data_IF_700510246520
#
_entry.id   IF_700510246520
#
_cell.length_a   1.000
_cell.length_b   1.000
_cell.length_c   1.000
_cell.angle_alpha   90.00
_cell.angle_beta   90.00
_cell.angle_gamma   90.00
#
_symmetry.space_group_name_H-M   'P 1'
#
loop_
_entity.id
_entity.type
_entity.pdbx_description
1 polymer ?
#
# COMPACT_ATOMS: atom_id res chain seq x y z
N UNK A 1 19.06 2.73 -18.94
CA UNK A 1 19.46 2.20 -17.24
C UNK A 1 18.28 2.53 -16.75
N UNK A 2 17.79 1.28 -16.14
CA UNK A 2 16.33 1.25 -15.25
C UNK A 2 16.48 1.61 -14.17
N UNK A 3 16.35 3.04 -13.98
CA UNK A 3 16.27 3.74 -12.38
C UNK A 3 15.77 2.27 -10.84
N UNK A 4 16.42 2.04 -11.29
CA UNK A 4 15.87 0.81 -9.86
C UNK A 4 15.79 1.13 -8.37
N UNK A 5 16.62 1.98 -7.70
CA UNK A 5 16.78 2.92 -6.74
C UNK A 5 15.91 4.06 -6.72
N UNK A 6 15.65 4.61 -6.98
CA UNK A 6 14.08 5.56 -7.89
C UNK A 6 12.79 5.08 -7.34
N UNK A 7 12.57 3.63 -8.08
CA UNK A 7 11.54 2.76 -7.45
C UNK A 7 11.18 2.15 -6.51
N UNK A 8 12.26 1.90 -5.99
CA UNK A 8 12.65 1.23 -4.67
C UNK A 8 12.00 2.28 -3.68
N UNK A 9 12.41 3.94 -4.03
CA UNK A 9 12.21 4.57 -2.99
C UNK A 9 10.94 5.02 -3.02
N UNK A 10 10.76 5.21 -4.19
CA UNK A 10 8.46 5.58 -4.36
C UNK A 10 8.10 4.54 -3.93
N UNK A 11 8.27 3.13 -4.11
CA UNK A 11 7.32 2.22 -3.56
C UNK A 11 7.51 1.89 -2.02
N UNK A 12 8.61 2.45 -1.26
CA UNK A 12 8.55 2.51 0.19
C UNK A 12 7.83 3.98 0.71
N UNK A 13 7.61 4.79 0.16
CA UNK A 13 7.04 6.22 0.33
C UNK A 13 5.58 5.66 0.25
N UNK A 14 5.16 4.86 -0.77
CA UNK A 14 3.70 4.36 -0.94
C UNK A 14 3.48 3.61 -0.22
N UNK A 15 4.29 3.05 0.62
CA UNK A 15 3.60 1.83 1.50
C UNK A 15 3.67 2.66 3.13
N UNK A 16 4.74 3.34 3.44
CA UNK A 16 4.56 4.58 4.59
C UNK A 16 3.03 5.28 4.42
N UNK A 17 3.04 6.24 3.77
CA UNK A 17 1.64 6.78 3.48
C UNK A 17 0.39 5.61 3.55
N UNK A 18 0.10 4.67 2.74
CA UNK A 18 -0.90 3.58 3.37
C UNK A 18 -0.72 3.00 4.59
N UNK A 19 0.06 2.90 5.13
CA UNK A 19 0.02 2.78 6.80
C UNK A 19 -0.61 3.83 7.62
N UNK A 20 0.41 5.36 6.99
CA UNK A 20 -0.21 6.58 7.92
C UNK A 20 -1.48 7.12 7.59
N UNK A 21 -2.25 6.84 6.53
CA UNK A 21 -3.85 6.74 6.30
C UNK A 21 -4.26 5.57 7.41
N UNK A 22 -3.47 4.50 7.40
CA UNK A 22 -4.57 4.09 8.47
C UNK A 22 -4.44 4.33 9.48
N UNK A 23 -3.20 5.00 10.07
CA UNK A 23 -2.61 5.10 12.09
C UNK A 23 -2.29 3.79 11.73
N UNK A 24 -1.10 3.10 10.92
CA UNK A 24 -0.64 1.53 11.43
C UNK A 24 0.89 2.63 11.18
N UNK A 25 1.54 1.52 11.86
CA UNK A 25 2.93 1.37 12.59
C UNK A 25 4.12 0.66 11.04
N UNK A 26 4.84 1.00 10.49
CA UNK A 26 5.46 0.74 9.62
C UNK A 26 6.75 -0.45 10.14
N UNK A 27 6.87 -1.32 9.94
CA UNK A 27 7.65 -2.08 10.86
C UNK A 27 8.59 -2.38 9.66
N UNK A 28 8.37 -2.89 8.39
CA UNK A 28 9.87 -3.28 7.84
C UNK A 28 9.12 -3.22 6.00
N UNK A 29 10.29 -2.77 4.86
CA UNK A 29 10.06 -2.55 3.50
C UNK A 29 11.17 -3.28 3.25
N UNK A 30 11.08 -4.37 2.06
CA UNK A 30 12.32 -4.84 1.06
C UNK A 30 11.40 -5.16 0.29
N UNK A 31 12.49 -5.90 -1.07
CA UNK A 31 11.95 -5.87 -2.11
C UNK A 31 12.08 -7.56 -2.27
N UNK A 32 11.23 -8.41 -2.33
CA UNK A 32 11.23 -9.72 -2.61
C UNK A 32 12.27 -10.73 -3.18
N UNK A 33 13.09 -10.98 -2.25
CA UNK A 33 13.96 -12.38 -2.90
C UNK A 33 13.81 -12.59 -3.88
N UNK A 34 12.14 -13.52 -3.63
CA UNK A 34 12.13 -15.03 -4.55
C UNK A 34 11.53 -14.06 -5.98
N UNK A 35 11.22 -12.91 -5.94
CA UNK A 35 10.64 -12.22 -6.92
C UNK A 35 10.87 -10.77 -7.32
N UNK A 36 12.16 -10.01 -7.74
CA UNK A 36 12.65 -8.92 -7.67
C UNK A 36 11.90 -7.93 -8.29
N UNK A 37 10.26 -8.14 -9.26
CA UNK A 37 9.31 -7.39 -9.45
C UNK A 37 8.24 -7.42 -8.55
N UNK A 38 8.30 -7.51 -6.79
CA UNK A 38 7.67 -7.34 -5.92
C UNK A 38 8.34 -6.65 -5.01
N UNK A 39 7.90 -6.37 -3.76
CA UNK A 39 8.21 -5.58 -2.21
C UNK A 39 7.59 -6.36 -1.54
N UNK A 40 8.03 -6.61 -0.04
CA UNK A 40 7.23 -7.14 0.61
C UNK A 40 7.23 -6.08 2.17
N UNK A 41 6.16 -5.33 2.36
CA UNK A 41 5.62 -4.27 3.23
C UNK A 41 5.08 -5.86 4.75
N UNK A 42 5.77 -4.93 5.89
CA UNK A 42 4.93 -5.19 6.97
C UNK A 42 4.80 -3.96 7.63
N UNK A 43 3.71 -4.16 8.19
CA UNK A 43 3.21 -2.95 9.44
C UNK A 43 2.33 -3.65 10.97
N UNK A 44 2.25 -2.69 11.74
CA UNK A 44 1.55 -2.62 12.80
C UNK A 44 0.71 -2.20 12.96
N UNK A 45 -0.46 -3.29 12.82
CA UNK A 45 -2.33 -2.26 12.91
C UNK A 45 -2.20 -1.47 14.74
N UNK A 46 -3.29 -0.82 14.35
CA UNK A 46 -3.72 -0.26 15.80
C UNK A 46 -4.56 -1.66 16.47
N UNK A 47 -4.61 -2.86 16.52
CA UNK A 47 -5.16 -3.97 17.25
C UNK A 47 -3.50 -4.68 17.38
N UNK A 48 -2.44 -3.64 17.20
CA UNK A 48 -1.21 -4.25 17.64
C UNK A 48 -0.79 -6.20 16.94
N UNK A 49 -1.55 -5.96 15.56
CA UNK A 49 -1.02 -7.22 14.54
C UNK A 49 -0.04 -6.94 13.20
N UNK A 50 0.52 -8.11 13.20
CA UNK A 50 1.78 -7.62 11.67
C UNK A 50 0.90 -8.12 11.48
N UNK A 51 0.30 -7.38 10.14
CA UNK A 51 0.32 -7.52 8.90
C UNK A 51 1.74 -7.80 7.73
N UNK A 52 1.52 -8.35 6.95
CA UNK A 52 2.16 -8.34 5.46
C UNK A 52 1.88 -8.26 4.45
N UNK A 53 1.93 -7.71 3.57
CA UNK A 53 1.62 -7.43 2.32
C UNK A 53 3.22 -7.49 1.25
N UNK A 54 2.15 -8.39 -0.15
CA UNK A 54 2.86 -8.62 -1.17
C UNK A 54 2.71 -6.59 -1.98
N UNK A 55 3.82 -6.20 -2.62
CA UNK A 55 3.06 -5.53 -3.35
C UNK A 55 3.69 -5.58 -4.64
N UNK A 56 2.82 -5.38 -5.76
CA UNK A 56 3.31 -5.56 -7.31
C UNK A 56 4.25 -4.33 -7.46
N UNK A 57 4.90 -3.74 -9.04
CA UNK A 57 5.71 -2.89 -8.86
C UNK A 57 4.53 -1.59 -9.48
N UNK A 58 3.26 -2.45 -10.38
CA UNK A 58 2.21 -1.61 -10.49
C UNK A 58 1.37 -0.71 -9.33
N UNK A 59 1.66 -1.22 -8.17
CA UNK A 59 0.94 -0.62 -6.69
C UNK A 59 -0.36 -1.26 -6.72
N UNK A 60 -0.44 -2.79 -6.71
CA UNK A 60 -1.22 -3.71 -6.18
C UNK A 60 -0.92 -4.32 -5.02
N UNK A 61 -2.35 -4.41 -3.91
CA UNK A 61 -1.22 -4.78 -2.28
C UNK A 61 -1.85 -6.18 -1.96
N UNK A 62 -1.28 -7.45 -1.94
CA UNK A 62 -1.88 -8.60 -1.04
C UNK A 62 -1.61 -8.65 0.24
N UNK A 63 -2.81 -8.85 1.15
CA UNK A 63 -2.16 -8.83 1.98
C UNK A 63 -2.37 -10.83 2.18
N UNK A 64 -0.77 -10.36 3.05
CA UNK A 64 -1.25 -12.10 3.44
C UNK A 64 -2.04 -12.72 4.81
N UNK A 65 -2.97 -13.02 5.05
CA UNK A 65 -3.78 -13.35 6.17
C UNK A 65 -3.50 -14.55 7.27
N UNK A 66 -2.32 -15.70 6.43
CA UNK A 66 -1.91 -16.33 6.90
C UNK A 66 -3.06 -17.75 6.76
N UNK A 67 -2.81 -18.93 6.59
CA UNK A 67 -3.72 -20.22 6.12
C UNK A 67 -4.98 -19.99 7.32
N UNK A 68 -6.04 -20.11 5.79
CA UNK A 68 -7.54 -20.32 6.41
C UNK A 68 -8.38 -18.98 7.19
N UNK A 69 -7.67 -17.71 6.49
CA UNK A 69 -8.10 -16.09 7.13
C UNK A 69 -8.82 -15.47 6.20
N UNK A 70 -8.36 -15.75 4.77
CA UNK A 70 -8.87 -15.03 3.89
C UNK A 70 -10.43 -14.99 3.50
N UNK A 71 -10.99 -14.36 3.15
CA UNK A 71 -12.79 -14.52 2.87
C UNK A 71 -12.45 -14.05 1.00
N UNK A 72 -12.92 -14.65 0.05
CA UNK A 72 -13.56 -15.64 0.06
C UNK A 72 -12.90 -16.88 -0.91
N UNK A 73 -13.78 -18.37 -0.13
CA UNK A 73 -13.19 -19.24 -0.56
C UNK A 73 -12.20 -19.73 0.59
N UNK A 74 -12.51 -20.72 0.97
CA UNK A 74 -11.85 -21.36 2.43
C UNK A 74 -10.22 -21.98 1.55
N UNK A 75 -9.05 -21.56 1.95
CA UNK A 75 -7.59 -21.63 1.62
C UNK A 75 -7.04 -20.60 0.97
N UNK A 76 -7.64 -19.70 0.86
CA UNK A 76 -7.00 -18.40 0.05
C UNK A 76 -6.00 -17.74 1.39
N UNK A 77 -4.79 -17.76 1.74
CA UNK A 77 -4.00 -17.16 2.36
C UNK A 77 -3.51 -15.46 2.17
N UNK A 78 -3.82 -15.22 0.69
CA UNK A 78 -3.78 -13.96 0.28
C UNK A 78 -5.19 -13.08 -0.05
N UNK A 79 -4.93 -11.74 0.59
CA UNK A 79 -6.27 -11.10 0.03
C UNK A 79 -6.22 -9.96 -0.50
N UNK A 80 -6.29 -9.46 -1.93
CA UNK A 80 -6.41 -8.27 -2.40
C UNK A 80 -6.92 -7.16 -1.34
N UNK A 81 -5.82 -6.32 -1.56
CA UNK A 81 -6.35 -4.74 -0.37
C UNK A 81 -6.19 -3.63 -1.73
N UNK A 82 -7.78 -2.57 -1.66
CA UNK A 82 -7.64 -1.59 -2.50
C UNK A 82 -6.68 -0.82 -1.42
N UNK A 83 -6.12 -0.10 -2.46
CA UNK A 83 -5.19 1.11 -2.15
C UNK A 83 -6.38 2.20 -2.02
N UNK A 84 -6.42 2.46 -0.42
CA UNK A 84 -7.46 3.43 -0.27
C UNK A 84 -6.52 4.53 -0.46
N UNK A 85 -6.96 5.03 -1.43
CA UNK A 85 -6.67 7.10 -1.94
C UNK A 85 -7.44 6.43 -3.47
N UNK A 86 -8.74 6.38 -3.87
CA UNK A 86 -9.36 6.90 -4.90
C UNK A 86 -9.36 8.44 -4.98
N UNK A 87 -8.71 8.72 -5.69
CA UNK A 87 -8.48 10.08 -5.76
C UNK A 87 -9.81 10.91 -6.64
N UNK A 88 -10.33 9.73 -7.14
CA UNK A 88 -11.71 10.16 -8.33
C UNK A 88 -12.91 10.75 -7.29
N UNK A 89 -12.69 10.94 -6.01
CA UNK A 89 -13.86 11.66 -5.03
C UNK A 89 -13.73 12.43 -4.51
N UNK A 90 -11.75 13.18 -4.70
CA UNK A 90 -11.39 14.83 -4.22
C UNK A 90 -12.02 15.70 -5.46
N UNK A 91 -12.94 16.07 -5.51
CA UNK A 91 -13.31 17.26 -6.38
C UNK A 91 -12.32 18.24 -5.49
N UNK A 92 -11.59 18.46 -6.27
CA UNK A 92 -10.68 20.04 -5.74
C UNK A 92 -12.21 20.77 -6.25
N UNK A 93 -12.99 21.65 -5.16
CA UNK A 93 -13.32 22.94 -5.30
C UNK A 93 -12.27 23.94 -6.07
N UNK A 94 -12.39 24.07 -7.28
CA UNK A 94 -11.20 25.17 -7.17
C UNK A 94 -12.18 26.38 -7.05
N UNK A 95 -11.45 26.90 -5.68
CA UNK A 95 -11.49 28.33 -5.11
C UNK A 95 -11.36 29.37 -5.90
N UNK A 96 -12.69 29.92 -6.47
CA UNK A 96 -12.68 31.23 -8.15
C UNK A 96 -12.02 32.36 -6.73
N UNK A 97 -10.92 32.59 -7.45
CA UNK A 97 -10.53 33.86 -7.18
C UNK A 97 -11.21 34.88 -7.64
N UNK A 98 -11.74 36.19 -6.46
CA UNK A 98 -12.43 36.58 -6.69
C UNK A 98 -11.67 38.09 -6.97
N UNK A 99 -11.28 38.37 -8.19
CA UNK A 99 -10.10 39.40 -8.42
C UNK A 99 -11.48 40.74 -8.32
N UNK A 100 -11.60 41.17 -7.32
CA UNK A 100 -12.09 42.41 -7.37
C UNK A 100 -11.53 43.53 -7.86
N UNK A 101 -12.33 43.81 -8.99
CA UNK A 101 -12.62 45.29 -9.44
C UNK A 101 -13.06 46.38 -8.83
#
# INVERSE_FOLDING_TARGET
MKDYVGEYRIKRIEFEMFCDVRKWTIDSFRSNDKNPSQYIGRCIDDEWKLRTFVITKKGNYIEYCGPGKGTVGKDKAWVPIEYVLNKSKESFDPVERETGR
#
